data_IF_016753901403
#
_entry.id   IF_016753901403
#
_cell.length_a   1.000
_cell.length_b   1.000
_cell.length_c   1.000
_cell.angle_alpha   90.00
_cell.angle_beta   90.00
_cell.angle_gamma   90.00
#
_symmetry.space_group_name_H-M   'P 1'
#
loop_
_entity.id
_entity.type
_entity.pdbx_description
1 polymer ?
#
# COMPACT_ATOMS: atom_id res chain seq x y z
N UNK A 1 86.74 11.86 13.26
CA UNK A 1 87.42 12.17 11.72
C UNK A 1 86.34 12.91 10.90
N UNK A 2 86.17 14.09 11.39
CA UNK A 2 86.97 15.41 10.04
C UNK A 2 85.67 15.27 9.17
N UNK A 3 84.95 16.42 9.12
CA UNK A 3 84.73 17.98 9.34
C UNK A 3 83.63 18.23 8.01
N UNK A 4 82.93 19.18 8.66
CA UNK A 4 82.47 20.50 8.50
C UNK A 4 82.79 20.92 7.20
N UNK A 5 82.06 21.34 6.35
CA UNK A 5 81.80 23.22 5.79
C UNK A 5 80.59 23.61 5.09
N UNK A 6 80.17 24.75 5.68
CA UNK A 6 79.35 25.30 5.02
C UNK A 6 79.24 25.88 3.47
N UNK A 7 78.44 26.27 3.01
CA UNK A 7 78.05 27.61 2.03
C UNK A 7 76.76 27.97 1.79
N UNK A 8 76.55 29.30 2.14
CA UNK A 8 75.18 30.14 1.45
C UNK A 8 75.40 29.98 0.65
N UNK A 9 74.02 30.43 -0.04
CA UNK A 9 73.72 31.43 -0.87
C UNK A 9 72.32 31.42 -1.64
N UNK A 10 71.66 32.78 -0.83
CA UNK A 10 70.88 33.86 -1.59
C UNK A 10 70.26 33.08 -3.25
N UNK A 11 68.84 32.99 -3.14
CA UNK A 11 68.68 33.94 -4.59
C UNK A 11 66.50 34.01 -4.18
N UNK A 12 66.19 34.95 -4.55
CA UNK A 12 65.05 35.83 -4.59
C UNK A 12 64.00 35.00 -5.94
N UNK A 13 63.20 34.87 -5.95
CA UNK A 13 62.53 34.33 -7.23
C UNK A 13 60.82 34.26 -7.16
N UNK A 14 59.79 34.78 -8.03
CA UNK A 14 58.49 35.43 -7.29
C UNK A 14 57.51 34.40 -7.35
N UNK A 15 56.80 35.01 -6.66
CA UNK A 15 55.25 34.58 -5.78
C UNK A 15 54.76 33.77 -7.03
N UNK A 16 54.54 33.03 -7.20
CA UNK A 16 53.58 32.04 -7.59
C UNK A 16 52.47 31.91 -7.23
N UNK A 17 51.20 32.85 -8.11
CA UNK A 17 49.65 32.90 -7.50
C UNK A 17 49.11 31.40 -7.14
N UNK A 18 48.75 31.06 -6.16
CA UNK A 18 47.99 29.92 -5.42
C UNK A 18 46.28 30.58 -6.39
N UNK A 19 46.27 29.94 -7.34
CA UNK A 19 44.58 29.95 -7.83
C UNK A 19 43.54 29.06 -7.37
N UNK A 20 43.58 29.43 -6.30
CA UNK A 20 42.22 28.54 -5.57
C UNK A 20 41.19 28.32 -6.51
N UNK A 21 41.45 27.16 -6.62
CA UNK A 21 39.93 26.56 -7.38
C UNK A 21 39.01 26.09 -6.93
N UNK A 22 38.40 27.27 -6.84
CA UNK A 22 36.70 27.23 -6.15
C UNK A 22 36.12 26.94 -6.62
N UNK A 23 36.09 25.60 -7.50
CA UNK A 23 34.42 24.76 -7.45
C UNK A 23 34.43 23.36 -6.65
N UNK A 24 34.29 23.91 -4.98
CA UNK A 24 33.44 23.38 -4.45
C UNK A 24 31.93 23.83 -5.12
N UNK A 25 31.59 23.31 -6.23
CA UNK A 25 30.11 23.15 -6.20
C UNK A 25 29.42 22.37 -5.32
N UNK A 26 28.83 23.80 -5.07
CA UNK A 26 27.75 23.60 -3.83
C UNK A 26 26.30 22.39 -4.47
N UNK A 27 26.83 21.14 -3.82
CA UNK A 27 25.55 20.37 -4.05
C UNK A 27 25.25 19.98 -2.71
N UNK A 28 24.19 21.53 -2.52
CA UNK A 28 23.21 21.17 -1.89
C UNK A 28 22.16 20.41 -2.35
N UNK A 29 21.95 19.26 -1.44
CA UNK A 29 21.24 18.32 -0.98
C UNK A 29 19.82 18.50 -1.75
N UNK A 30 19.74 18.19 -3.34
CA UNK A 30 18.68 18.55 -4.58
C UNK A 30 16.89 18.00 -3.67
N UNK A 31 17.56 17.52 -2.96
CA UNK A 31 16.29 16.04 -2.17
C UNK A 31 15.83 17.10 -1.12
N UNK A 32 16.36 18.45 -0.88
CA UNK A 32 15.18 19.25 0.08
C UNK A 32 14.08 19.82 -0.62
N UNK A 33 14.24 20.34 -2.18
CA UNK A 33 13.28 21.22 -2.81
C UNK A 33 12.33 20.77 -3.80
N UNK A 34 12.57 19.35 -3.85
CA UNK A 34 11.23 19.02 -4.67
C UNK A 34 10.17 17.94 -3.77
N UNK A 35 8.82 18.17 -4.48
CA UNK A 35 8.01 17.70 -3.86
C UNK A 35 8.14 15.86 -3.50
N UNK A 36 7.78 15.55 -2.63
CA UNK A 36 7.57 14.30 -2.40
C UNK A 36 6.44 13.60 -3.44
N UNK A 37 6.92 12.55 -4.12
CA UNK A 37 5.70 11.86 -5.24
C UNK A 37 5.27 10.27 -4.59
N UNK A 38 4.32 10.22 -4.84
CA UNK A 38 3.28 8.79 -4.16
C UNK A 38 2.51 8.52 -5.63
N UNK A 39 2.37 7.34 -5.75
CA UNK A 39 2.18 6.24 -6.46
C UNK A 39 0.95 5.65 -6.18
N UNK A 40 -0.44 5.91 -5.66
CA UNK A 40 -1.53 5.32 -5.55
C UNK A 40 -2.51 4.55 -6.53
N UNK A 41 -2.90 3.42 -6.15
CA UNK A 41 -3.64 2.46 -7.14
C UNK A 41 -4.59 2.12 -6.63
N UNK A 42 -5.96 2.26 -7.44
CA UNK A 42 -7.19 2.21 -7.39
C UNK A 42 -7.76 3.00 -6.41
N UNK A 43 -7.57 4.17 -7.38
CA UNK A 43 -8.16 5.74 -6.67
C UNK A 43 -9.64 5.89 -7.67
N UNK A 44 -9.97 4.69 -8.22
CA UNK A 44 -11.65 5.25 -8.48
C UNK A 44 -13.01 5.72 -7.29
N UNK A 45 -12.84 4.90 -6.34
CA UNK A 45 -13.52 4.88 -5.17
C UNK A 45 -12.94 4.48 -3.55
N UNK A 46 -13.50 5.03 -2.91
CA UNK A 46 -13.39 5.39 -1.27
C UNK A 46 -11.68 5.27 -0.71
N UNK A 47 -11.02 4.47 -0.17
CA UNK A 47 -9.64 4.52 0.03
C UNK A 47 -8.92 5.13 -0.44
N UNK A 48 -8.64 4.54 -1.97
CA UNK A 48 -7.82 5.56 -2.70
C UNK A 48 -8.09 6.78 -3.20
N UNK A 49 -9.43 7.20 -3.60
CA UNK A 49 -9.72 8.14 -4.10
C UNK A 49 -9.54 9.49 -2.49
N UNK A 50 -9.82 9.03 -1.22
CA UNK A 50 -9.06 9.47 -0.48
C UNK A 50 -8.03 9.57 0.26
N UNK A 51 -6.98 8.61 -0.17
CA UNK A 51 -5.63 8.58 -0.13
C UNK A 51 -5.41 9.84 -0.93
N UNK A 52 -5.53 9.56 -2.17
CA UNK A 52 -5.01 10.71 -3.68
C UNK A 52 -5.04 12.21 -3.09
N UNK A 53 -6.45 12.64 -2.62
CA UNK A 53 -6.55 13.78 -1.75
C UNK A 53 -5.83 14.22 -0.70
N UNK A 54 -6.07 13.13 0.28
CA UNK A 54 -4.73 13.35 1.33
C UNK A 54 -3.72 13.77 1.21
N UNK A 55 -2.81 12.84 0.69
CA UNK A 55 -1.33 13.60 -0.22
C UNK A 55 -1.41 14.97 -0.93
N UNK A 56 -2.46 15.06 -1.62
CA UNK A 56 -2.59 16.02 -2.38
C UNK A 56 -2.31 17.61 -1.34
N UNK A 57 -3.70 17.64 -0.61
CA UNK A 57 -3.51 18.46 0.37
C UNK A 57 -2.14 18.30 1.39
N UNK A 58 -1.33 17.65 1.39
CA UNK A 58 -0.21 17.76 2.35
C UNK A 58 1.30 18.10 1.33
N UNK A 59 0.85 18.47 0.32
CA UNK A 59 1.84 18.79 -0.69
C UNK A 59 2.58 18.19 -1.60
N UNK A 60 2.09 16.70 -1.33
CA UNK A 60 2.66 15.66 -2.19
C UNK A 60 2.33 15.68 -3.72
N UNK A 61 3.23 15.59 -4.46
CA UNK A 61 2.94 15.35 -6.34
C UNK A 61 2.09 13.99 -6.19
N UNK A 62 0.80 13.79 -6.50
CA UNK A 62 -0.04 12.46 -6.42
C UNK A 62 -0.29 12.21 -7.94
N UNK A 63 0.05 10.39 -8.43
CA UNK A 63 0.19 10.25 -9.14
C UNK A 63 -1.27 9.53 -8.73
N UNK A 64 -2.23 9.30 -9.31
CA UNK A 64 -3.20 8.48 -9.34
C UNK A 64 -3.71 7.45 -9.78
N UNK A 65 -4.22 6.34 -9.57
CA UNK A 65 -4.18 5.51 -11.10
C UNK A 65 -6.00 4.92 -10.94
N UNK A 66 -6.39 4.36 -11.80
CA UNK A 66 -7.70 3.59 -11.99
C UNK A 66 -7.61 3.17 -13.25
N UNK A 67 -8.32 1.67 -13.70
CA UNK A 67 -8.99 1.18 -14.77
C UNK A 67 -9.26 1.52 -15.92
N UNK A 68 -10.00 3.07 -15.29
CA UNK A 68 -10.62 4.01 -16.66
C UNK A 68 -10.78 5.49 -15.81
N UNK A 69 -9.86 6.26 -16.36
CA UNK A 69 -9.63 7.78 -16.09
C UNK A 69 -10.44 8.88 -15.76
N UNK A 70 -11.83 8.60 -16.72
CA UNK A 70 -12.89 8.78 -16.79
C UNK A 70 -13.01 9.17 -14.84
N UNK A 71 -12.97 7.73 -14.34
CA UNK A 71 -13.29 7.52 -12.70
C UNK A 71 -12.77 8.34 -11.73
N UNK A 72 -11.53 8.65 -12.20
CA UNK A 72 -10.47 9.95 -11.54
C UNK A 72 -10.63 11.40 -11.97
N UNK A 73 -11.25 12.13 -12.84
CA UNK A 73 -11.20 12.75 -13.68
C UNK A 73 -11.20 14.30 -12.30
N UNK A 74 -11.84 13.77 -11.71
CA UNK A 74 -12.32 15.01 -10.44
C UNK A 74 -10.93 15.51 -9.49
N UNK A 75 -10.11 14.09 -9.36
CA UNK A 75 -8.89 14.33 -9.10
C UNK A 75 -7.32 14.98 -9.71
N UNK A 76 -7.60 14.65 -11.26
CA UNK A 76 -7.26 15.60 -11.88
C UNK A 76 -7.33 16.67 -12.22
N UNK A 77 -8.84 17.32 -11.93
CA UNK A 77 -8.41 18.62 -11.80
C UNK A 77 -8.71 19.23 -10.24
N UNK A 78 -8.24 18.43 -9.54
CA UNK A 78 -7.61 18.98 -8.26
C UNK A 78 -6.32 19.37 -8.23
N UNK A 79 -5.44 18.51 -8.96
CA UNK A 79 -4.04 18.55 -8.98
C UNK A 79 -3.65 17.45 -9.41
N UNK A 80 -4.16 15.86 -9.05
CA UNK A 80 -3.39 15.10 -9.66
C UNK A 80 -2.74 14.93 -11.49
N UNK A 81 -1.96 13.34 -10.98
CA UNK A 81 -1.93 13.25 -12.55
C UNK A 81 -2.58 12.27 -12.56
N UNK A 82 -3.64 11.95 -13.48
CA UNK A 82 -4.13 10.79 -13.69
C UNK A 82 -3.62 9.62 -14.47
N UNK A 83 -3.41 8.29 -13.97
CA UNK A 83 -2.82 7.23 -15.06
C UNK A 83 -3.65 5.90 -15.48
N UNK A 84 -4.13 5.38 -16.59
CA UNK A 84 -4.85 4.36 -16.59
C UNK A 84 -4.25 3.29 -15.93
N UNK A 85 -4.50 2.28 -15.34
CA UNK A 85 -3.30 1.38 -14.29
C UNK A 85 -4.47 0.30 -14.32
N UNK A 86 -4.38 -1.04 -15.06
CA UNK A 86 -5.21 -2.40 -14.63
C UNK A 86 -3.70 -3.41 -13.63
N UNK A 87 -3.65 -3.22 -12.51
CA UNK A 87 -2.40 -3.87 -11.67
C UNK A 87 -2.51 -5.53 -12.27
N UNK A 88 -3.51 -6.18 -12.77
CA UNK A 88 -2.90 -7.59 -13.56
C UNK A 88 -2.57 -7.24 -14.92
N UNK A 89 -2.04 -6.34 -15.46
CA UNK A 89 -1.15 -6.26 -16.64
C UNK A 89 0.21 -5.82 -16.40
N UNK A 90 1.12 -6.53 -16.72
CA UNK A 90 2.22 -6.21 -16.33
C UNK A 90 2.95 -4.79 -17.35
N UNK A 91 2.46 -5.00 -18.46
CA UNK A 91 2.91 -3.96 -19.03
C UNK A 91 2.40 -2.34 -19.17
N UNK A 92 1.20 -2.27 -18.79
CA UNK A 92 0.45 -0.91 -17.40
C UNK A 92 1.25 -0.65 -16.62
N UNK A 93 1.79 -1.96 -15.48
CA UNK A 93 2.67 -1.89 -14.45
C UNK A 93 3.59 -0.76 -14.41
N UNK A 94 4.21 -1.45 -15.59
CA UNK A 94 5.67 -0.94 -16.29
C UNK A 94 5.66 0.28 -16.44
N UNK A 95 4.89 0.92 -17.12
CA UNK A 95 4.85 2.42 -18.05
C UNK A 95 3.77 3.54 -17.49
N UNK A 96 3.79 2.79 -15.81
CA UNK A 96 2.68 3.62 -15.15
C UNK A 96 4.08 4.19 -13.76
N UNK A 97 4.78 2.82 -13.38
CA UNK A 97 6.36 3.24 -12.76
C UNK A 97 7.44 4.40 -13.38
N UNK A 98 7.33 3.74 -14.37
CA UNK A 98 8.03 4.33 -15.38
C UNK A 98 7.97 6.38 -15.84
N UNK A 99 6.71 6.09 -15.95
CA UNK A 99 6.46 8.09 -15.71
C UNK A 99 5.82 8.30 -14.98
N UNK A 100 5.87 7.80 -13.54
CA UNK A 100 5.76 8.22 -12.52
C UNK A 100 7.18 8.98 -11.95
N UNK A 101 8.53 7.96 -12.33
CA UNK A 101 9.59 8.58 -12.20
C UNK A 101 9.97 9.67 -13.23
N UNK A 102 9.84 9.77 -14.21
CA UNK A 102 9.79 10.42 -15.40
C UNK A 102 9.20 11.62 -14.93
N UNK A 103 8.13 11.91 -14.44
CA UNK A 103 7.65 13.25 -14.07
C UNK A 103 7.49 13.38 -12.80
N UNK A 104 7.35 12.85 -11.74
CA UNK A 104 7.72 12.99 -10.35
C UNK A 104 9.54 13.04 -9.92
N UNK A 105 10.59 12.73 -10.62
CA UNK A 105 11.94 12.65 -10.55
C UNK A 105 12.01 11.44 -9.56
N UNK A 106 11.12 10.97 -8.91
CA UNK A 106 11.28 9.67 -7.89
C UNK A 106 10.06 8.83 -7.64
N UNK A 107 10.11 7.70 -6.94
CA UNK A 107 8.65 7.33 -5.70
C UNK A 107 9.36 7.60 -4.29
N UNK A 108 8.44 8.35 -3.87
CA UNK A 108 8.67 8.13 -2.41
C UNK A 108 7.92 7.16 -1.73
N UNK A 109 6.76 7.15 -2.66
CA UNK A 109 5.90 6.01 -1.75
C UNK A 109 5.18 5.51 -3.02
N UNK A 110 4.96 4.41 -2.58
CA UNK A 110 4.04 3.44 -3.64
C UNK A 110 2.79 3.11 -2.58
N UNK A 111 1.52 2.93 -2.69
CA UNK A 111 0.08 2.77 -2.24
C UNK A 111 -0.36 1.00 -3.10
N UNK A 112 -0.05 0.57 -2.85
CA UNK A 112 -0.64 -0.82 -3.38
C UNK A 112 -2.30 -0.81 -2.31
N UNK A 113 -3.49 -0.08 -3.02
CA UNK A 113 -4.69 0.18 -2.61
C UNK A 113 -5.42 -0.66 -3.48
N UNK A 114 -5.43 -0.90 -4.84
CA UNK A 114 -5.94 -1.65 -5.69
C UNK A 114 -7.02 -3.32 -5.15
N UNK A 115 -7.57 -3.05 -5.44
CA UNK A 115 -8.56 -4.67 -4.48
C UNK A 115 -10.26 -4.71 -4.29
N UNK A 116 -10.24 -6.19 -4.48
CA UNK A 116 -11.77 -6.29 -4.63
C UNK A 116 -11.71 -7.50 -3.32
N UNK A 117 -13.19 -7.83 -2.96
CA UNK A 117 -13.43 -8.76 -1.95
C UNK A 117 -14.45 -10.28 -3.02
N UNK A 118 -13.73 -11.46 -3.14
CA UNK A 118 -14.73 -12.62 -3.63
C UNK A 118 -14.94 -13.27 -2.00
N UNK A 119 -16.04 -13.34 -1.73
CA UNK A 119 -17.04 -13.61 -0.48
C UNK A 119 -17.95 -14.77 -0.94
N UNK A 120 -18.30 -15.62 -0.03
CA UNK A 120 -19.17 -16.29 -0.28
C UNK A 120 -18.28 -18.25 0.29
N UNK A 121 -19.15 -19.29 0.16
CA UNK A 121 -18.78 -20.27 0.44
C UNK A 121 -17.61 -20.98 -0.25
N UNK A 122 -16.41 -21.67 0.53
CA UNK A 122 -15.18 -21.71 -0.42
C UNK A 122 -15.86 -22.52 -2.22
N UNK A 123 -17.06 -23.56 -1.48
CA UNK A 123 -17.51 -24.54 -2.54
C UNK A 123 -18.07 -23.39 -3.55
N UNK A 124 -18.76 -22.30 -3.55
CA UNK A 124 -19.52 -21.69 -4.64
C UNK A 124 -18.35 -20.67 -5.32
N UNK A 125 -17.12 -20.44 -4.57
CA UNK A 125 -16.27 -20.08 -5.55
C UNK A 125 -15.55 -20.58 -6.20
N UNK A 126 -15.64 -20.26 -7.42
CA UNK A 126 -14.81 -20.76 -8.45
C UNK A 126 -13.01 -21.03 -8.47
N UNK A 127 -12.49 -21.91 -8.63
CA UNK A 127 -10.74 -21.47 -9.03
C UNK A 127 -10.57 -20.26 -9.82
N UNK A 128 -11.45 -20.13 -11.21
CA UNK A 128 -11.38 -19.04 -12.06
C UNK A 128 -11.31 -17.67 -11.05
N UNK A 129 -12.64 -17.38 -10.22
CA UNK A 129 -12.57 -16.29 -9.72
C UNK A 129 -11.71 -16.42 -8.52
N UNK A 130 -11.21 -17.25 -7.87
CA UNK A 130 -10.17 -17.36 -6.42
C UNK A 130 -8.67 -17.20 -7.67
N UNK A 131 -8.17 -17.28 -8.62
CA UNK A 131 -7.30 -17.37 -9.50
C UNK A 131 -6.82 -15.55 -9.80
N UNK A 132 -8.44 -14.85 -9.80
CA UNK A 132 -8.67 -13.55 -10.77
C UNK A 132 -8.49 -12.53 -9.04
N UNK A 133 -9.31 -13.03 -7.50
CA UNK A 133 -8.99 -12.57 -6.63
C UNK A 133 -7.15 -12.48 -6.09
N UNK A 134 -6.57 -13.55 -6.66
CA UNK A 134 -5.12 -13.58 -6.24
C UNK A 134 -4.45 -12.44 -7.45
N UNK A 135 -5.12 -12.52 -8.54
CA UNK A 135 -4.36 -11.91 -9.35
C UNK A 135 -4.28 -10.10 -9.55
N UNK A 136 -5.35 -9.68 -8.83
CA UNK A 136 -5.70 -8.27 -8.25
C UNK A 136 -5.11 -7.77 -6.92
N UNK A 137 -5.53 -9.16 -6.09
CA UNK A 137 -4.81 -8.64 -4.73
C UNK A 137 -3.21 -8.80 -3.83
N UNK A 138 -2.47 -9.88 -4.65
CA UNK A 138 -1.41 -10.62 -4.28
C UNK A 138 -0.75 -10.21 -5.56
N UNK A 139 -0.64 -10.48 -6.73
CA UNK A 139 0.31 -10.26 -7.97
C UNK A 139 0.16 -9.01 -8.52
N UNK A 140 -0.72 -8.01 -8.25
CA UNK A 140 -0.82 -6.67 -8.71
C UNK A 140 0.01 -6.13 -7.86
N UNK A 141 -0.18 -6.19 -6.30
CA UNK A 141 1.09 -5.54 -5.33
C UNK A 141 2.06 -5.96 -6.01
N UNK A 142 2.49 -7.16 -5.74
CA UNK A 142 4.46 -7.73 -6.25
C UNK A 142 4.30 -7.28 -8.08
N UNK A 143 3.89 -7.12 -8.93
CA UNK A 143 4.09 -6.47 -10.12
C UNK A 143 4.77 -4.80 -10.12
N UNK A 144 3.62 -4.29 -9.01
CA UNK A 144 4.31 -2.67 -8.51
C UNK A 144 5.23 -3.01 -7.36
N UNK A 145 5.79 -3.96 -6.66
CA UNK A 145 7.06 -3.70 -6.37
C UNK A 145 8.29 -3.89 -6.73
N UNK A 146 8.27 -4.78 -7.67
CA UNK A 146 9.26 -5.05 -8.36
C UNK A 146 9.49 -4.14 -9.41
N UNK A 147 8.60 -3.49 -9.85
CA UNK A 147 8.64 -2.53 -10.91
C UNK A 147 9.09 -1.08 -9.96
N UNK A 148 8.83 -0.95 -8.95
CA UNK A 148 8.95 0.67 -8.19
C UNK A 148 10.56 0.10 -7.75
N UNK A 149 10.89 -0.98 -6.56
CA UNK A 149 12.40 -1.43 -5.97
C UNK A 149 13.63 -0.98 -6.67
N UNK A 150 13.74 -0.93 -7.97
CA UNK A 150 15.24 -0.68 -8.91
C UNK A 150 15.34 0.81 -8.56
N UNK A 151 14.39 1.44 -8.45
CA UNK A 151 14.33 2.95 -8.21
C UNK A 151 14.21 3.70 -7.25
N UNK A 152 13.67 3.13 -6.24
CA UNK A 152 13.65 3.45 -4.56
C UNK A 152 15.03 2.70 -3.65
N UNK A 153 15.68 2.07 -4.30
CA UNK A 153 16.90 1.39 -3.82
C UNK A 153 18.30 1.83 -4.97
N UNK A 154 17.69 2.87 -6.28
CA UNK A 154 18.94 3.63 -6.35
C UNK A 154 18.67 5.07 -5.39
N UNK A 155 17.50 5.26 -4.97
CA UNK A 155 17.27 6.52 -4.19
C UNK A 155 18.13 6.49 -2.89
N UNK A 156 17.84 5.40 -2.40
CA UNK A 156 18.38 4.98 -0.93
C UNK A 156 17.45 5.53 -0.06
N UNK A 157 16.39 5.19 -0.48
CA UNK A 157 14.83 5.86 0.73
C UNK A 157 13.90 5.36 -0.57
N UNK A 158 12.60 4.61 -0.06
CA UNK A 158 11.26 4.74 -0.45
C UNK A 158 10.26 3.80 0.37
N UNK A 159 8.66 4.18 0.59
CA UNK A 159 8.20 3.80 1.21
C UNK A 159 6.84 2.57 0.27
N UNK A 160 6.51 1.62 0.95
CA UNK A 160 6.43 0.76 -0.05
C UNK A 160 4.44 0.39 1.47
N UNK A 161 3.32 0.91 0.96
CA UNK A 161 2.44 0.79 1.64
C UNK A 161 1.33 -0.30 0.99
N UNK A 162 1.12 -1.23 1.50
CA UNK A 162 -0.05 -2.18 1.53
C UNK A 162 -1.13 -2.32 2.22
N UNK A 163 -2.64 -2.03 1.57
CA UNK A 163 -3.63 -2.30 2.00
C UNK A 163 -4.26 -3.30 2.07
N UNK A 164 -3.68 -3.72 3.20
CA UNK A 164 -4.34 -5.42 3.74
C UNK A 164 -5.92 -4.99 4.28
N UNK A 165 -6.53 -5.97 4.82
CA UNK A 165 -7.56 -5.75 5.99
C UNK A 165 -7.23 -6.77 7.15
N UNK A 166 -8.32 -6.53 8.24
CA UNK A 166 -8.72 -7.63 9.14
C UNK A 166 -8.09 -8.85 9.32
N UNK A 167 -8.96 -9.45 7.72
CA UNK A 167 -9.12 -10.55 7.50
C UNK A 167 -8.08 -10.85 6.85
N UNK A 168 -7.18 -9.73 6.77
CA UNK A 168 -5.58 -10.49 6.47
C UNK A 168 -5.19 -11.38 7.60
N UNK A 169 -5.31 -11.36 9.06
CA UNK A 169 -5.07 -11.81 10.08
C UNK A 169 -5.85 -12.74 10.98
N UNK A 170 -7.00 -12.74 10.45
CA UNK A 170 -8.06 -13.78 10.65
C UNK A 170 -8.67 -14.17 9.43
N UNK A 171 -9.86 -14.95 9.57
CA UNK A 171 -10.76 -15.38 8.98
C UNK A 171 -12.24 -15.91 9.18
N UNK A 172 -12.91 -15.63 8.33
CA UNK A 172 -14.87 -16.49 8.99
C UNK A 172 -15.45 -16.97 7.84
N UNK A 173 -16.02 -17.60 8.71
CA UNK A 173 -16.90 -18.11 7.12
C UNK A 173 -17.19 -17.59 5.98
N UNK A 174 -17.03 -17.51 4.35
CA UNK A 174 -17.86 -16.86 3.53
C UNK A 174 -16.69 -15.89 3.23
N UNK A 175 -15.37 -15.83 3.80
CA UNK A 175 -14.00 -14.64 3.49
C UNK A 175 -12.98 -15.69 3.12
N UNK A 176 -12.98 -17.03 2.56
CA UNK A 176 -12.28 -17.53 2.48
C UNK A 176 -11.31 -17.46 1.30
N UNK A 177 -11.71 -17.08 0.56
CA UNK A 177 -10.49 -16.37 -1.31
C UNK A 177 -10.23 -15.51 -0.95
N UNK A 178 -11.30 -14.14 -0.10
CA UNK A 178 -10.50 -13.01 0.13
C UNK A 178 -9.30 -12.76 1.16
N UNK A 179 -10.07 -13.57 2.52
CA UNK A 179 -8.93 -13.95 3.31
C UNK A 179 -7.52 -14.32 3.18
N UNK A 180 -7.44 -15.51 2.51
CA UNK A 180 -6.44 -15.99 2.02
C UNK A 180 -5.32 -14.93 0.88
N UNK A 181 -6.38 -14.00 0.25
CA UNK A 181 -5.15 -13.38 -0.56
C UNK A 181 -4.84 -11.76 0.69
N UNK A 182 -5.30 -11.65 1.24
CA UNK A 182 -4.95 -10.85 2.19
C UNK A 182 -3.60 -11.42 3.23
N UNK A 183 -4.20 -12.90 3.72
CA UNK A 183 -2.68 -13.42 4.77
C UNK A 183 -1.37 -13.66 3.40
N UNK A 184 -2.00 -13.64 2.41
CA UNK A 184 -0.28 -13.54 1.26
C UNK A 184 -0.05 -12.66 1.20
N UNK A 185 -0.71 -11.40 1.08
CA UNK A 185 -0.20 -10.33 0.77
C UNK A 185 0.68 -9.99 2.36
N UNK A 186 -0.40 -9.99 3.34
CA UNK A 186 1.19 -10.11 4.65
C UNK A 186 2.35 -10.93 4.99
N UNK A 187 1.91 -11.80 4.47
CA UNK A 187 3.31 -12.97 4.46
C UNK A 187 4.16 -12.02 3.75
N UNK A 188 3.99 -11.83 2.36
CA UNK A 188 4.95 -11.24 1.19
C UNK A 188 5.39 -10.02 1.70
N UNK A 189 4.57 -9.02 2.69
CA UNK A 189 4.86 -7.88 3.05
C UNK A 189 5.91 -8.15 3.95
N UNK A 190 5.99 -9.30 5.12
CA UNK A 190 6.68 -9.23 6.73
C UNK A 190 8.09 -9.47 5.62
N UNK A 191 8.49 -10.38 4.82
CA UNK A 191 9.41 -10.87 3.85
C UNK A 191 10.33 -9.92 3.49
N UNK A 192 9.33 -8.88 2.79
CA UNK A 192 9.77 -8.25 1.66
C UNK A 192 10.43 -6.74 2.30
N UNK A 193 10.05 -6.31 4.01
CA UNK A 193 10.71 -5.61 4.89
C UNK A 193 11.23 -5.69 5.26
N UNK A 194 11.99 -6.91 5.80
CA UNK A 194 13.12 -7.39 6.12
C UNK A 194 14.33 -7.44 5.23
N UNK A 195 13.51 -7.86 3.97
CA UNK A 195 14.89 -8.20 2.43
C UNK A 195 15.66 -6.15 2.03
N UNK A 196 14.42 -5.54 2.60
CA UNK A 196 14.57 -4.23 2.02
C UNK A 196 15.37 -3.13 3.25
N UNK A 197 15.09 -3.67 4.23
CA UNK A 197 15.63 -2.90 5.11
C UNK A 197 17.10 -2.29 4.86
N UNK A 198 18.17 -2.70 4.54
CA UNK A 198 19.21 -2.53 4.36
C UNK A 198 19.27 -1.12 3.16
N UNK A 199 18.44 -1.01 2.71
CA UNK A 199 18.20 0.25 1.49
C UNK A 199 17.73 1.27 1.61
N UNK A 200 17.37 1.32 2.70
CA UNK A 200 16.14 2.51 3.78
C UNK A 200 14.94 2.82 3.13
N UNK A 201 14.60 1.39 2.61
CA UNK A 201 12.85 1.00 2.55
C UNK A 201 12.05 0.80 3.42
N UNK A 202 11.28 1.24 3.79
CA UNK A 202 10.40 0.94 4.88
C UNK A 202 9.25 0.24 3.98
N UNK A 203 8.46 -1.00 4.24
CA UNK A 203 7.32 -1.52 4.24
C UNK A 203 6.40 -1.69 5.46
N UNK A 204 5.00 -0.71 5.14
CA UNK A 204 4.24 -0.61 6.36
C UNK A 204 2.47 -1.55 5.53
N UNK A 205 2.24 -2.63 6.25
CA UNK A 205 0.53 -2.98 6.09
C UNK A 205 -0.33 -1.90 6.97
N UNK A 206 -1.26 -1.66 5.98
CA UNK A 206 -2.98 -0.93 6.66
C UNK A 206 -3.69 -2.27 6.99
N UNK A 207 -3.86 -2.58 8.01
CA UNK A 207 -5.10 -2.96 8.06
C UNK A 207 -6.57 -2.77 8.47
N UNK A 208 -6.96 -2.34 7.71
CA UNK A 208 -8.31 -1.92 8.05
C UNK A 208 -9.24 -3.17 8.50
N UNK A 209 -10.20 -2.30 9.48
CA UNK A 209 -11.57 -2.62 9.76
C UNK A 209 -12.26 -2.94 8.73
N UNK A 210 -14.40 -3.33 8.83
CA UNK A 210 -15.08 -2.27 7.80
C UNK A 210 -14.99 -0.92 7.86
N UNK A 211 -14.91 -0.58 6.45
CA UNK A 211 -14.77 0.61 5.86
C UNK A 211 -15.87 0.95 4.98
N UNK A 212 -16.52 2.37 5.50
CA UNK A 212 -17.98 2.64 4.37
C UNK A 212 -17.25 3.24 3.17
N UNK A 213 -17.42 2.37 2.25
CA UNK A 213 -16.87 2.11 0.82
C UNK A 213 -18.27 1.76 0.20
N UNK A 214 -18.14 2.11 -1.26
CA UNK A 214 -18.66 1.11 -2.15
C UNK A 214 -17.94 -0.39 -2.67
N UNK A 215 -17.58 -0.74 -1.68
CA UNK A 215 -16.53 -1.95 -1.69
C UNK A 215 -17.47 -2.98 -1.75
N UNK A 216 -18.69 -3.06 -0.84
CA UNK A 216 -19.67 -4.16 -0.39
C UNK A 216 -20.74 -4.33 -1.64
N UNK A 217 -20.97 -2.89 -2.40
CA UNK A 217 -21.77 -3.78 -3.61
C UNK A 217 -20.99 -4.29 -5.06
N UNK A 218 -20.00 -4.28 -5.03
CA UNK A 218 -19.16 -5.12 -5.70
C UNK A 218 -19.23 -6.37 -4.97
N UNK A 219 -18.96 -6.66 -4.00
CA UNK A 219 -18.98 -7.87 -3.43
C UNK A 219 -20.19 -9.25 -3.83
N UNK A 220 -22.02 -8.68 -3.96
CA UNK A 220 -23.03 -8.94 -3.88
C UNK A 220 -22.70 -8.97 -5.72
N UNK A 221 -22.05 -8.11 -6.47
CA UNK A 221 -21.82 -8.19 -8.24
C UNK A 221 -21.10 -9.93 -8.50
N UNK A 222 -19.95 -10.68 -7.47
CA UNK A 222 -19.11 -11.33 -7.91
C UNK A 222 -19.57 -12.28 -7.61
N UNK A 223 -20.68 -12.68 -6.42
CA UNK A 223 -21.96 -14.34 -6.26
C UNK A 223 -22.98 -13.67 -6.31
N UNK A 224 -23.42 -13.43 -7.58
CA UNK A 224 -25.25 -13.57 -8.23
C UNK A 224 -25.82 -14.54 -7.12
N UNK A 225 -27.32 -14.75 -6.86
CA UNK A 225 -27.89 -15.21 -6.35
C UNK A 225 -28.27 -16.78 -7.03
N UNK A 226 -28.27 -16.59 -8.12
CA UNK A 226 -27.99 -17.30 -9.19
C UNK A 226 -27.08 -18.83 -9.48
N UNK A 227 -26.08 -18.40 -9.02
CA UNK A 227 -24.96 -18.80 -8.00
C UNK A 227 -24.75 -20.01 -6.63
N UNK A 228 -25.55 -19.08 -5.71
CA UNK A 228 -25.74 -19.48 -4.51
C UNK A 228 -26.05 -21.22 -4.38
N UNK A 229 -25.03 -21.97 -3.55
CA UNK A 229 -25.88 -23.66 -3.16
C UNK A 229 -26.50 -23.44 -1.90
N UNK A 230 -27.61 -23.62 -2.46
CA UNK A 230 -28.93 -23.89 -1.33
C UNK A 230 -28.53 -24.65 0.29
N UNK A 231 -27.68 -25.64 -0.21
CA UNK A 231 -26.68 -25.98 1.38
C UNK A 231 -26.13 -24.67 2.64
N UNK A 232 -25.97 -23.58 2.04
CA UNK A 232 -24.79 -22.28 2.33
C UNK A 232 -25.94 -21.28 2.83
N UNK A 233 -27.25 -21.61 2.50
CA UNK A 233 -28.83 -20.45 2.98
C UNK A 233 -27.91 -19.76 4.53
N UNK A 234 -28.44 -20.24 5.26
CA UNK A 234 -27.82 -19.68 6.87
C UNK A 234 -26.71 -19.22 6.57
N UNK A 235 -25.67 -19.54 5.68
CA UNK A 235 -24.48 -19.01 5.84
C UNK A 235 -24.26 -17.66 4.91
N UNK A 236 -25.32 -17.34 3.97
CA UNK A 236 -25.60 -15.90 2.86
C UNK A 236 -26.43 -15.24 4.08
N UNK A 237 -27.51 -15.31 4.62
CA UNK A 237 -27.79 -14.41 5.49
C UNK A 237 -27.35 -14.12 6.77
N UNK A 238 -26.71 -14.93 7.63
CA UNK A 238 -25.27 -14.42 8.05
C UNK A 238 -24.16 -13.39 7.71
N UNK A 239 -23.97 -13.53 6.34
CA UNK A 239 -23.22 -13.13 6.06
C UNK A 239 -23.99 -11.41 5.29
N UNK A 240 -25.23 -11.56 5.14
CA UNK A 240 -25.87 -10.03 4.72
C UNK A 240 -26.49 -9.10 6.21
N UNK A 241 -26.30 -10.09 7.05
CA UNK A 241 -26.86 -9.38 8.40
C UNK A 241 -25.46 -8.58 9.03
N UNK A 242 -24.38 -9.23 9.08
CA UNK A 242 -22.81 -8.81 9.19
C UNK A 242 -22.84 -7.69 8.03
N UNK A 243 -22.90 -7.49 7.07
CA UNK A 243 -22.88 -6.51 6.35
C UNK A 243 -23.81 -5.25 6.73
N UNK A 244 -24.97 -5.34 7.63
CA UNK A 244 -25.62 -4.64 8.29
C UNK A 244 -25.51 -3.56 9.03
N UNK A 245 -24.37 -4.87 10.27
CA UNK A 245 -24.03 -4.09 11.16
C UNK A 245 -22.53 -3.74 11.42
N UNK A 246 -22.40 -4.00 9.98
CA UNK A 246 -20.24 -4.15 10.36
C UNK A 246 -20.15 -3.12 8.95
N UNK A 247 -20.85 -2.50 7.80
CA UNK A 247 -19.79 -1.99 6.85
C UNK A 247 -20.47 -1.68 5.74
N UNK A 248 -21.52 -1.85 5.24
CA UNK A 248 -22.20 -1.18 3.93
C UNK A 248 -22.85 0.26 4.09
N UNK A 249 -23.10 0.43 4.92
CA UNK A 249 -23.66 2.04 4.86
C UNK A 249 -23.36 2.41 6.83
N UNK A 250 -22.48 2.39 7.08
CA UNK A 250 -21.98 3.56 7.90
C UNK A 250 -22.69 2.89 9.44
N UNK A 251 -22.33 1.16 9.82
CA UNK A 251 -22.40 0.93 11.32
C UNK A 251 -21.94 1.20 12.34
N UNK A 252 -21.90 0.90 13.10
CA UNK A 252 -21.09 1.74 14.29
C UNK A 252 -19.63 1.18 14.62
N UNK A 253 -19.19 0.46 13.74
CA UNK A 253 -18.27 -0.05 13.80
C UNK A 253 -17.11 -0.02 12.71
N UNK A 254 -17.56 0.90 11.68
CA UNK A 254 -17.42 0.88 10.45
C UNK A 254 -16.02 2.68 10.97
N UNK A 255 -14.97 2.12 9.75
CA UNK A 255 -14.53 3.52 9.49
C UNK A 255 -14.59 3.95 8.48
N UNK A 256 -14.25 5.53 8.17
CA UNK A 256 -13.94 6.17 7.20
C UNK A 256 -13.32 5.88 6.06
N UNK A 257 -13.69 6.08 4.44
CA UNK A 257 -12.41 5.99 4.10
C UNK A 257 -10.87 7.15 4.11
N UNK A 258 -11.60 8.39 5.15
CA UNK A 258 -10.79 9.36 5.25
C UNK A 258 -9.92 8.99 6.30
N UNK A 259 -10.38 8.06 7.44
CA UNK A 259 -9.91 7.43 8.94
C UNK A 259 -8.58 7.03 8.19
N UNK A 260 -8.84 6.05 7.10
CA UNK A 260 -7.80 4.84 6.55
C UNK A 260 -6.81 5.97 5.78
N UNK A 261 -7.28 6.63 5.04
CA UNK A 261 -6.46 7.60 4.24
C UNK A 261 -5.38 8.33 5.04
N UNK A 262 -5.76 8.98 6.24
CA UNK A 262 -4.71 9.69 7.25
C UNK A 262 -3.52 8.55 7.85
N UNK A 263 -4.30 6.95 8.12
CA UNK A 263 -3.58 6.32 8.38
C UNK A 263 -2.28 5.75 7.34
N UNK A 264 -2.28 5.70 5.96
CA UNK A 264 -1.57 5.85 5.12
C UNK A 264 -0.60 6.57 5.09
N UNK A 265 -1.28 8.26 4.87
CA UNK A 265 -0.10 9.43 4.99
C UNK A 265 0.52 9.68 6.12
N UNK A 266 0.13 9.21 7.32
CA UNK A 266 0.88 9.39 8.48
C UNK A 266 1.74 7.99 8.47
N UNK A 267 1.69 6.74 7.95
CA UNK A 267 3.01 6.01 7.47
C UNK A 267 3.61 6.20 6.74
N UNK A 268 3.61 7.48 5.86
CA UNK A 268 4.02 7.33 4.60
C UNK A 268 5.25 9.08 5.31
N UNK A 269 5.00 9.41 6.14
CA UNK A 269 5.53 10.36 7.20
C UNK A 269 6.23 10.55 8.31
N UNK A 270 6.03 9.58 8.81
CA UNK A 270 6.71 9.11 10.57
C UNK A 270 8.12 9.11 9.78
N UNK A 271 9.43 9.19 11.14
CA UNK A 271 10.84 8.53 10.43
C UNK A 271 10.77 7.29 10.55
N UNK A 272 9.98 5.87 11.82
CA UNK A 272 10.22 4.70 11.77
C UNK A 272 8.27 4.30 11.61
N UNK A 273 7.88 4.10 10.21
CA UNK A 273 6.69 3.81 10.45
C UNK A 273 6.51 2.44 11.48
N UNK A 274 5.54 1.49 11.33
CA UNK A 274 5.34 0.53 12.36
C UNK A 274 4.70 -0.24 11.23
N UNK A 275 5.53 -2.01 11.52
CA UNK A 275 5.43 -2.73 10.57
C UNK A 275 3.75 -3.07 9.86
N UNK A 276 2.90 -2.87 10.95
CA UNK A 276 1.39 -2.82 10.70
C UNK A 276 0.21 -1.27 11.38
N UNK A 277 -0.08 -1.52 10.59
CA UNK A 277 -1.39 -0.22 11.12
C UNK A 277 -2.60 -0.31 11.22
N UNK A 278 -3.16 -1.12 12.35
CA UNK A 278 -5.06 -1.61 12.29
C UNK A 278 -5.31 -0.45 12.51
N UNK A 279 -6.54 -0.37 11.39
CA UNK A 279 -7.53 1.18 11.36
C UNK A 279 -9.04 0.22 12.12
N UNK A 280 -9.49 1.49 13.11
CA UNK A 280 -10.42 0.83 13.24
C UNK A 280 -10.89 0.15 14.38
N UNK A 281 -12.03 0.25 15.15
CA UNK A 281 -11.70 -0.80 16.51
C UNK A 281 -11.76 -2.67 16.55
N UNK A 282 -12.88 -2.63 15.14
CA UNK A 282 -12.55 -4.27 15.25
C UNK A 282 -11.37 -4.37 14.41
N UNK A 283 -10.61 -4.18 14.06
CA UNK A 283 -9.28 -4.18 13.48
C UNK A 283 -8.07 -4.48 14.62
N UNK A 284 -8.34 -3.10 15.56
CA UNK A 284 -7.17 -2.61 16.48
C UNK A 284 -7.60 -3.75 17.69
N UNK A 285 -8.79 -4.39 18.02
CA UNK A 285 -9.09 -6.05 19.08
C UNK A 285 -9.50 -6.85 18.47
N UNK A 286 -9.97 -6.66 17.06
CA UNK A 286 -10.25 -8.27 16.68
C UNK A 286 -9.14 -9.12 16.21
N UNK A 287 -8.07 -8.50 16.13
CA UNK A 287 -6.36 -9.42 15.43
C UNK A 287 -6.40 -10.11 16.65
N UNK A 288 -6.87 -9.91 17.69
CA UNK A 288 -6.22 -11.01 19.03
C UNK A 288 -6.83 -12.13 18.97
N UNK A 289 -7.92 -12.04 18.37
CA UNK A 289 -8.35 -13.67 18.02
C UNK A 289 -7.88 -14.26 17.35
N UNK A 290 -6.81 -13.75 16.62
CA UNK A 290 -5.91 -15.40 16.16
C UNK A 290 -5.42 -15.93 17.12
N UNK A 291 -5.00 -15.07 18.65
CA UNK A 291 -4.33 -16.40 19.47
C UNK A 291 -5.25 -17.28 20.34
N UNK A 292 -6.50 -17.14 19.91
CA UNK A 292 -7.40 -18.21 20.13
C UNK A 292 -7.14 -18.91 19.75
N UNK A 293 -7.18 -20.39 20.70
CA UNK A 293 -7.54 -21.72 20.06
C UNK A 293 -8.42 -21.90 19.00
N UNK A 294 -7.87 -22.84 18.24
CA UNK A 294 -8.98 -23.43 16.64
C UNK A 294 -10.48 -23.68 17.18
N UNK A 295 -10.15 -24.39 18.21
CA UNK A 295 -11.73 -24.88 18.48
C UNK A 295 -12.65 -24.10 19.12
N UNK A 296 -12.18 -23.08 20.35
CA UNK A 296 -12.68 -21.43 20.53
C UNK A 296 -13.23 -20.96 19.51
N UNK A 297 -12.54 -20.51 18.40
CA UNK A 297 -13.36 -19.68 17.50
C UNK A 297 -14.13 -20.64 16.76
N UNK A 298 -13.86 -21.60 16.54
CA UNK A 298 -15.24 -22.60 16.09
C UNK A 298 -16.30 -22.68 16.97
N UNK A 299 -16.57 -22.68 17.41
CA UNK A 299 -17.39 -22.71 18.79
C UNK A 299 -17.94 -21.10 18.93
N UNK A 300 -17.03 -20.47 18.59
CA UNK A 300 -17.66 -18.67 18.24
C UNK A 300 -18.72 -18.65 17.19
N UNK A 301 -18.13 -19.64 15.98
CA UNK A 301 -18.72 -19.29 14.61
C UNK A 301 -20.17 -20.02 14.86
N UNK A 302 -19.54 -21.58 15.45
CA UNK A 302 -20.69 -22.36 16.15
C UNK A 302 -22.38 -21.84 16.82
N UNK A 303 -21.81 -20.82 17.45
CA UNK A 303 -22.90 -20.27 18.57
C UNK A 303 -23.71 -18.99 17.64
N UNK A 304 -22.52 -18.00 16.36
CA UNK A 304 -23.11 -17.22 15.67
C UNK A 304 -23.98 -17.55 14.66
N UNK A 305 -23.88 -18.54 14.41
CA UNK A 305 -24.75 -19.76 13.36
C UNK A 305 -25.98 -19.91 13.93
N UNK A 306 -26.22 -20.26 15.15
CA UNK A 306 -27.49 -20.53 15.51
C UNK A 306 -28.41 -19.11 16.00
N UNK A 307 -28.20 -17.94 16.23
CA UNK A 307 -28.48 -16.82 16.60
C UNK A 307 -29.13 -16.12 15.40
N UNK A 308 -29.27 -16.70 14.52
CA UNK A 308 -29.24 -16.22 12.94
C UNK A 308 -30.25 -17.47 12.57
#
# INVERSE_FOLDING_TARGET
>A
MATAEDVEETDDGPAGTVVEDDHEADQRDDRYTRKKCVLITGCSSGIGRATATAFLENDWQVFATARNTDHIEALEEAGCTTLELDVTNPEQVARVVERTVERGGSIDCLVNNAGYAQMGPMEDVSTVDLHRQFDVNVYGPHRLVRAALPHMRAQGAGRIINVSSVVGRISFPGSGAYAGSKHALEAMSDSLRAEVDEFGIDVTVIEPGPVETNFTERVDEELPEEKRTPAYETLYELYDEMQLIGGGSGGPFASSSEDVADAILEASTVSEPPARYPVGVLAQYGVYARFLPDTLRDAGYRLLRKLV
#
